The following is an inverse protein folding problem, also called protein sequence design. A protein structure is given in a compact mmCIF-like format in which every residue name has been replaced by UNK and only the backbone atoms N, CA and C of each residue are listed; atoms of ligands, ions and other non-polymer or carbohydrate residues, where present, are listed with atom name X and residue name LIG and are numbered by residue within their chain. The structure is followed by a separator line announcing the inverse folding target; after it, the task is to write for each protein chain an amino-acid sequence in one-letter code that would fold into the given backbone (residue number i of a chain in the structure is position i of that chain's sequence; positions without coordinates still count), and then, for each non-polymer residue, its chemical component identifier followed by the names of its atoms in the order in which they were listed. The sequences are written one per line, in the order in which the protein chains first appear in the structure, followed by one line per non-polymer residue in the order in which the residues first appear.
data_IF_092701536891
#
_entry.id   IF_092701536891
#
_cell.length_a   1.000
_cell.length_b   1.000
_cell.length_c   1.000
_cell.angle_alpha   90.00
_cell.angle_beta   90.00
_cell.angle_gamma   90.00
#
_symmetry.space_group_name_H-M   'P 1'
#
loop_
_entity.id
_entity.type
_entity.pdbx_description
1 polymer ?
#
# COMPACT_ATOMS: atom_id res chain seq x y z
N UNK A 1 16.56 12.96 -43.44
CA UNK A 1 16.44 11.56 -43.07
C UNK A 1 16.32 11.06 -41.92
N UNK A 2 14.71 10.67 -41.77
CA UNK A 2 13.68 10.25 -40.78
C UNK A 2 14.79 8.73 -40.20
N UNK A 3 15.10 8.78 -38.87
CA UNK A 3 15.77 7.78 -38.12
C UNK A 3 14.68 6.91 -37.58
N UNK A 4 14.60 5.75 -38.57
CA UNK A 4 13.37 4.75 -38.06
C UNK A 4 13.73 4.14 -36.71
N UNK A 5 13.28 4.24 -35.20
CA UNK A 5 12.98 4.16 -34.59
C UNK A 5 12.73 2.65 -34.86
N UNK A 6 13.52 1.65 -33.58
CA UNK A 6 13.51 -0.06 -34.04
C UNK A 6 11.61 0.02 -33.51
N UNK A 7 10.98 -1.30 -34.01
CA UNK A 7 10.19 -1.66 -34.29
C UNK A 7 9.70 -1.82 -32.43
N UNK A 8 10.61 -1.98 -31.88
CA UNK A 8 9.75 -2.10 -30.25
C UNK A 8 9.52 -0.48 -29.75
N UNK A 9 10.61 0.35 -30.09
CA UNK A 9 9.89 1.65 -29.61
C UNK A 9 8.91 2.23 -29.66
N UNK A 10 8.34 1.64 -31.19
CA UNK A 10 7.14 1.75 -31.89
C UNK A 10 6.09 1.86 -31.06
N UNK A 11 6.17 -0.24 -30.78
CA UNK A 11 5.24 -0.43 -29.82
C UNK A 11 5.26 0.10 -28.62
N UNK A 12 5.85 0.73 -28.04
CA UNK A 12 6.15 0.99 -26.61
C UNK A 12 5.18 2.63 -26.55
N UNK A 13 5.55 3.38 -27.54
CA UNK A 13 4.99 5.08 -27.72
C UNK A 13 3.23 4.60 -28.41
N UNK A 14 2.79 3.54 -28.34
CA UNK A 14 1.04 3.38 -28.62
C UNK A 14 0.91 2.92 -27.24
N UNK A 15 1.44 3.07 -25.75
CA UNK A 15 0.86 3.14 -24.89
C UNK A 15 -0.32 4.20 -24.54
N UNK A 16 -1.26 4.36 -23.88
CA UNK A 16 -2.24 4.90 -23.52
C UNK A 16 -1.63 6.18 -23.30
N UNK A 17 -1.84 7.59 -23.77
CA UNK A 17 -1.81 8.71 -23.46
C UNK A 17 -1.61 8.73 -22.05
N UNK A 18 -1.06 9.01 -21.26
CA UNK A 18 -1.27 9.47 -20.08
C UNK A 18 -1.34 11.01 -19.39
N UNK A 19 -2.31 10.70 -19.21
CA UNK A 19 -2.78 12.25 -19.02
C UNK A 19 -2.18 13.38 -18.14
N UNK A 20 -1.34 13.24 -17.32
CA UNK A 20 0.13 13.06 -16.83
C UNK A 20 0.36 12.50 -16.19
N UNK A 21 1.71 12.61 -16.05
CA UNK A 21 3.35 11.77 -15.81
C UNK A 21 3.45 11.78 -13.77
N UNK A 22 2.48 10.65 -12.91
CA UNK A 22 3.48 9.93 -11.93
C UNK A 22 4.45 9.55 -11.51
N UNK A 23 5.52 10.28 -11.69
CA UNK A 23 6.48 8.82 -11.30
C UNK A 23 6.75 7.80 -10.49
N UNK A 24 7.75 7.11 -10.68
CA UNK A 24 7.20 5.82 -10.08
C UNK A 24 7.64 5.71 -8.20
N UNK A 25 8.17 7.08 -7.64
CA UNK A 25 8.15 7.26 -6.86
C UNK A 25 7.13 7.75 -6.36
N UNK A 26 6.23 9.34 -6.59
CA UNK A 26 4.98 9.17 -6.72
C UNK A 26 4.03 8.62 -6.51
N UNK A 27 4.31 7.44 -7.57
CA UNK A 27 3.13 6.11 -7.34
C UNK A 27 2.58 5.06 -5.89
N UNK A 28 4.21 4.76 -5.83
CA UNK A 28 4.95 4.51 -4.68
C UNK A 28 4.32 5.57 -3.05
N UNK A 29 4.65 6.37 -3.13
CA UNK A 29 4.05 7.54 -2.16
C UNK A 29 2.65 7.25 -2.03
N UNK A 30 1.62 7.27 -2.76
CA UNK A 30 0.25 7.12 -3.15
C UNK A 30 0.07 5.91 -2.81
N UNK A 31 0.38 5.31 -2.85
CA UNK A 31 0.33 3.50 -2.53
C UNK A 31 0.19 3.51 -1.38
N UNK A 32 1.64 3.90 -0.52
CA UNK A 32 1.71 3.70 0.97
C UNK A 32 0.68 5.16 1.67
N UNK A 33 0.10 6.19 0.97
CA UNK A 33 -0.69 6.88 1.56
C UNK A 33 -1.91 6.42 1.56
N UNK A 34 -2.39 5.52 0.63
CA UNK A 34 -3.92 4.45 0.64
C UNK A 34 -3.65 3.76 1.69
N UNK A 35 -2.30 3.03 1.48
CA UNK A 35 -2.18 1.73 2.40
C UNK A 35 -2.40 2.32 4.36
N UNK A 36 -2.11 3.16 4.30
CA UNK A 36 -2.00 3.74 5.52
C UNK A 36 -3.43 4.67 5.92
N UNK A 37 -3.91 5.18 4.80
CA UNK A 37 -5.49 5.44 5.46
C UNK A 37 -6.17 4.43 5.52
N UNK A 38 -6.52 3.54 4.09
CA UNK A 38 -7.27 2.18 4.35
C UNK A 38 -7.01 1.36 5.89
N UNK A 39 -5.48 0.69 6.33
CA UNK A 39 -5.02 0.34 7.71
C UNK A 39 -5.48 1.58 8.87
N UNK A 40 -5.95 2.23 8.42
CA UNK A 40 -6.17 3.34 9.87
C UNK A 40 -7.20 3.17 9.92
N UNK A 41 -8.39 3.35 8.82
CA UNK A 41 -9.79 3.07 8.83
C UNK A 41 -10.22 1.71 9.32
N UNK A 42 -9.49 0.54 8.92
CA UNK A 42 -9.83 -0.95 9.79
C UNK A 42 -9.34 -0.94 11.26
N UNK A 43 -8.16 -0.23 11.61
CA UNK A 43 -7.76 -0.35 13.08
C UNK A 43 -8.59 0.64 14.01
N UNK A 44 -9.36 1.50 13.54
CA UNK A 44 -10.41 2.37 14.09
C UNK A 44 -11.59 1.34 14.46
N UNK A 45 -12.17 0.71 13.38
CA UNK A 45 -13.17 -0.33 12.94
C UNK A 45 -12.95 -1.46 14.25
N UNK A 46 -11.74 -1.92 14.53
CA UNK A 46 -11.48 -2.84 15.15
C UNK A 46 -11.39 -2.74 16.37
N UNK A 47 -10.69 -1.20 16.78
CA UNK A 47 -10.55 -0.67 18.14
C UNK A 47 -11.84 -0.38 18.70
N UNK A 48 -12.50 0.18 18.00
CA UNK A 48 -14.06 0.61 18.16
C UNK A 48 -14.99 0.41 17.00
N UNK A 49 -15.87 -1.22 18.00
CA UNK A 49 -16.68 -1.56 16.58
C UNK A 49 -18.10 -0.82 16.81
N UNK A 50 -18.18 -0.10 18.10
CA UNK A 50 -19.50 0.80 18.00
C UNK A 50 -19.53 1.55 17.00
N UNK A 51 -18.36 2.74 16.29
CA UNK A 51 -18.30 3.05 15.18
C UNK A 51 -18.63 2.38 14.06
N UNK A 52 -18.81 1.26 13.71
CA UNK A 52 -19.30 0.46 13.09
C UNK A 52 -20.81 0.70 13.11
N UNK A 53 -22.02 1.00 14.21
CA UNK A 53 -23.30 0.54 14.54
C UNK A 53 -23.59 -0.19 14.33
N UNK A 54 -24.98 -0.85 13.66
CA UNK A 54 -25.57 -2.03 13.23
C UNK A 54 -24.51 -2.79 11.88
N UNK A 55 -23.59 -2.27 11.18
CA UNK A 55 -23.33 -2.64 10.28
C UNK A 55 -21.91 -3.88 10.67
N UNK A 56 -21.56 -4.42 9.60
CA UNK A 56 -20.08 -5.66 10.09
C UNK A 56 -18.69 -4.55 9.74
N UNK A 57 -17.96 -4.61 10.86
CA UNK A 57 -17.20 -3.99 10.71
C UNK A 57 -16.39 -4.12 9.82
N UNK A 58 -15.74 -5.61 9.12
CA UNK A 58 -15.44 -5.83 8.05
C UNK A 58 -15.80 -5.57 6.52
N UNK A 59 -16.74 -5.39 6.77
CA UNK A 59 -17.84 -5.13 5.43
C UNK A 59 -17.10 -3.75 5.27
N UNK A 60 -17.70 -2.27 6.32
CA UNK A 60 -17.22 -1.56 6.35
C UNK A 60 -15.83 -0.71 5.88
N UNK A 61 -14.83 -1.52 6.49
CA UNK A 61 -13.36 -1.69 6.40
C UNK A 61 -13.10 -2.07 4.63
N UNK A 62 -14.07 -3.37 4.35
CA UNK A 62 -13.90 -3.14 2.73
C UNK A 62 -14.30 -2.15 2.00
N UNK A 63 -15.87 -1.57 1.69
CA UNK A 63 -16.21 -0.18 1.60
C UNK A 63 -15.34 0.39 1.44
N UNK A 64 -14.59 1.07 2.74
CA UNK A 64 -13.15 2.16 2.70
C UNK A 64 -11.97 1.68 1.62
N UNK A 65 -11.95 0.46 1.72
CA UNK A 65 -10.70 0.30 0.77
C UNK A 65 -11.34 0.06 -0.88
N UNK A 66 -12.58 0.18 -0.77
CA UNK A 66 -13.15 -0.22 -2.60
C UNK A 66 -12.35 1.37 -3.33
N UNK A 67 -12.70 2.57 -3.01
CA UNK A 67 -12.48 3.65 -3.58
C UNK A 67 -11.20 3.78 -3.55
N UNK A 68 -10.44 3.62 -2.24
CA UNK A 68 -8.67 3.69 -2.51
C UNK A 68 -7.92 2.88 -3.29
N UNK A 69 -8.27 1.74 -3.56
CA UNK A 69 -8.20 0.83 -4.71
C UNK A 69 -8.28 1.06 -6.12
N UNK A 70 -9.27 1.74 -5.91
CA UNK A 70 -9.91 2.59 -7.77
C UNK A 70 -9.04 3.51 -8.33
N UNK A 71 -8.84 4.23 -6.77
CA UNK A 71 -7.98 5.63 -6.74
C UNK A 71 -6.69 4.88 -7.61
N UNK A 72 -6.01 3.73 -7.14
CA UNK A 72 -4.53 3.34 -7.23
C UNK A 72 -4.30 2.86 -8.74
N UNK A 73 -5.42 2.01 -8.67
CA UNK A 73 -5.73 1.72 -10.41
C UNK A 73 -6.01 2.64 -11.38
N UNK A 74 -7.09 3.68 -10.92
CA UNK A 74 -6.96 4.25 -12.21
C UNK A 74 -5.64 5.27 -12.04
N UNK A 75 -5.09 5.62 -11.22
CA UNK A 75 -3.98 6.27 -11.15
C UNK A 75 -2.57 5.46 -12.31
N UNK A 76 -2.52 4.42 -11.64
CA UNK A 76 -1.59 3.69 -11.97
C UNK A 76 -2.18 3.19 -14.01
N UNK A 77 -3.17 3.49 -14.15
CA UNK A 77 -3.89 3.25 -15.66
C UNK A 77 -3.64 4.29 -16.50
N UNK A 78 -4.04 5.57 -15.65
CA UNK A 78 -4.21 6.43 -16.60
C UNK A 78 -3.35 7.98 -16.62
N UNK A 79 -2.27 7.80 -15.83
CA UNK A 79 -1.27 8.60 -15.06
C UNK A 79 -0.10 8.17 -14.51
N UNK A 80 0.13 7.03 -14.87
CA UNK A 80 1.52 6.28 -14.52
C UNK A 80 2.26 6.12 -16.14
N UNK A 81 3.66 5.98 -16.08
CA UNK A 81 3.99 5.60 -17.36
C UNK A 81 4.26 3.93 -17.46
N UNK A 82 4.14 3.38 -19.15
CA UNK A 82 4.35 1.83 -18.62
C UNK A 82 5.85 1.30 -18.21
N UNK A 83 6.73 2.47 -18.21
CA UNK A 83 8.06 1.91 -17.23
C UNK A 83 7.95 1.99 -16.01
N UNK A 84 6.87 2.46 -15.64
CA UNK A 84 6.66 2.80 -13.93
C UNK A 84 5.28 1.44 -13.80
N UNK A 85 4.40 1.52 -14.75
CA UNK A 85 3.45 0.04 -14.57
C UNK A 85 4.30 -1.32 -14.57
N UNK A 86 4.88 -1.09 -15.37
CA UNK A 86 5.76 -2.67 -15.06
C UNK A 86 6.91 -2.48 -14.46
N UNK A 87 7.19 -1.78 -13.77
CA UNK A 87 8.45 -1.67 -13.33
C UNK A 87 8.45 -2.65 -12.16
N UNK A 88 9.83 -3.78 -12.10
CA UNK A 88 9.92 -4.74 -10.68
C UNK A 88 9.07 -4.96 -9.26
N UNK A 89 8.95 -3.33 -8.61
CA UNK A 89 8.45 -3.38 -7.29
C UNK A 89 7.19 -4.08 -7.61
N UNK A 90 5.85 -3.34 -8.67
CA UNK A 90 4.61 -3.93 -9.26
C UNK A 90 4.82 -4.89 -9.39
N UNK A 91 5.30 -6.12 -10.16
CA UNK A 91 6.05 -7.35 -10.33
C UNK A 91 5.16 -8.21 -9.03
N UNK A 92 5.77 -7.34 -8.15
CA UNK A 92 5.31 -8.25 -6.83
C UNK A 92 4.30 -7.85 -6.01
N UNK A 93 4.03 -6.26 -6.08
CA UNK A 93 2.96 -6.27 -5.69
C UNK A 93 1.50 -6.63 -6.13
N UNK A 94 1.30 -6.40 -7.45
CA UNK A 94 -0.17 -6.91 -8.31
C UNK A 94 -0.32 -8.20 -7.68
N UNK A 95 0.66 -9.48 -7.74
CA UNK A 95 0.17 -11.09 -7.63
C UNK A 95 -0.44 -10.85 -5.84
N UNK A 96 0.32 -10.45 -5.42
CA UNK A 96 0.24 -10.19 -3.73
C UNK A 96 -1.06 -9.57 -3.19
N UNK A 97 -1.66 -8.74 -3.75
CA UNK A 97 -2.56 -7.44 -3.65
C UNK A 97 -4.07 -8.74 -4.31
N UNK A 98 -3.52 -9.24 -5.42
CA UNK A 98 -4.45 -9.56 -6.25
C UNK A 98 -5.10 -11.05 -5.10
N UNK A 99 -3.84 -12.07 -5.10
CA UNK A 99 -4.04 -12.93 -3.59
C UNK A 99 -4.65 -12.43 -2.73
N UNK A 100 -4.34 -11.88 -1.86
CA UNK A 100 -5.12 -11.27 -0.40
C UNK A 100 -6.56 -10.74 -0.92
N UNK A 101 -6.85 -9.84 -1.87
CA UNK A 101 -8.18 -9.51 -2.44
C UNK A 101 -9.11 -10.65 -2.64
N UNK A 102 -8.81 -12.02 -2.87
CA UNK A 102 -9.55 -13.34 -3.21
C UNK A 102 -9.55 -13.76 -2.07
N UNK A 103 -8.92 -13.87 -1.17
CA UNK A 103 -8.62 -14.47 0.58
C UNK A 103 -9.54 -13.49 0.67
N UNK A 104 -9.77 -12.30 0.97
CA UNK A 104 -10.58 -11.49 2.02
C UNK A 104 -11.75 -11.82 0.68
N UNK A 105 -12.54 -12.18 -0.43
CA UNK A 105 -13.80 -12.12 -0.93
C UNK A 105 -13.99 -13.59 0.00
N UNK A 106 -13.35 -14.13 -0.03
CA UNK A 106 -13.40 -15.89 0.15
C UNK A 106 -13.83 -16.06 1.48
N UNK A 107 -13.36 -15.49 2.52
CA UNK A 107 -13.46 -14.85 4.12
C UNK A 107 -14.82 -14.46 4.10
N UNK A 108 -14.95 -13.10 3.75
CA UNK A 108 -16.25 -12.39 3.61
C UNK A 108 -17.13 -13.13 2.97
N UNK A 109 -17.06 -13.72 2.48
CA UNK A 109 -18.41 -15.13 1.88
C UNK A 109 -18.52 -16.29 2.55
N UNK A 110 -17.44 -16.32 3.28
CA UNK A 110 -17.51 -17.59 4.59
C UNK A 110 -16.77 -19.02 3.91
N UNK A 111 -16.00 -18.84 3.08
CA UNK A 111 -15.74 -19.64 2.37
C UNK A 111 -14.04 -19.95 2.97
N UNK A 112 -13.52 -18.90 3.76
CA UNK A 112 -12.39 -19.46 4.51
C UNK A 112 -12.58 -18.58 5.96
N UNK A 113 -11.90 -19.14 7.00
CA UNK A 113 -12.03 -18.76 7.88
C UNK A 113 -11.76 -16.72 8.21
N UNK A 114 -12.64 -16.13 9.02
CA UNK A 114 -11.88 -14.64 9.10
C UNK A 114 -10.58 -14.12 8.97
N UNK A 115 -9.53 -15.15 9.85
CA UNK A 115 -8.15 -14.84 9.82
C UNK A 115 -7.38 -14.97 8.52
N UNK A 116 -8.27 -15.62 8.19
CA UNK A 116 -7.24 -15.78 6.74
C UNK A 116 -6.81 -14.72 5.73
N UNK A 117 -8.15 -13.66 5.82
CA UNK A 117 -7.41 -12.41 5.20
C UNK A 117 -6.49 -11.68 5.58
N UNK A 118 -6.23 -11.14 7.05
CA UNK A 118 -5.17 -10.97 8.01
C UNK A 118 -3.86 -11.11 7.61
N UNK A 119 -3.70 -12.69 7.44
CA UNK A 119 -2.76 -13.38 6.89
C UNK A 119 -2.57 -12.84 5.69
N UNK A 120 -3.22 -13.09 4.26
CA UNK A 120 -2.53 -12.77 3.08
C UNK A 120 -2.03 -11.63 2.70
N UNK A 121 -3.00 -10.27 3.81
CA UNK A 121 -2.89 -8.54 3.66
C UNK A 121 -1.15 -8.80 4.18
N UNK A 122 -0.73 -9.28 5.03
CA UNK A 122 0.34 -9.70 6.01
C UNK A 122 1.73 -10.16 4.68
N UNK A 123 1.16 -10.99 4.35
CA UNK A 123 2.16 -11.55 3.21
C UNK A 123 2.24 -10.78 2.13
N UNK A 124 0.87 -9.75 1.99
CA UNK A 124 1.01 -9.45 0.58
C UNK A 124 2.04 -7.72 0.86
N UNK A 125 1.85 -7.29 2.15
CA UNK A 125 2.88 -6.34 2.30
C UNK A 125 4.11 -6.86 2.65
N UNK A 126 4.04 -8.17 3.48
CA UNK A 126 5.92 -8.59 3.44
C UNK A 126 6.72 -8.53 1.71
N UNK A 127 5.83 -9.61 1.18
CA UNK A 127 6.49 -9.85 -0.20
C UNK A 127 6.45 -8.30 -1.19
N UNK A 128 5.65 -7.54 -1.22
CA UNK A 128 5.99 -6.20 -2.22
C UNK A 128 6.87 -5.18 -1.38
N UNK A 129 7.09 -5.48 -0.50
CA UNK A 129 8.00 -4.32 0.44
C UNK A 129 9.23 -4.70 0.53
N UNK A 130 9.63 -6.29 0.53
CA UNK A 130 10.60 -7.12 0.28
C UNK A 130 10.90 -7.12 -1.35
N UNK A 131 10.22 -7.21 -2.58
CA UNK A 131 10.19 -6.85 -3.97
C UNK A 131 10.60 -5.72 -3.95
N UNK A 132 10.26 -4.38 -3.05
CA UNK A 132 10.52 -3.15 -3.47
C UNK A 132 12.05 -2.92 -3.23
N UNK A 133 12.09 -3.53 -1.94
CA UNK A 133 13.84 -3.43 -1.43
C UNK A 133 14.73 -3.82 -2.50
N UNK A 134 14.44 -4.90 -2.74
CA UNK A 134 15.46 -5.80 -3.96
C UNK A 134 15.51 -5.05 -5.48
N UNK A 135 14.34 -4.56 -5.95
CA UNK A 135 13.94 -3.54 -6.62
C UNK A 135 14.96 -2.14 -6.53
N UNK A 136 15.17 -1.41 -5.14
CA UNK A 136 15.68 -0.35 -5.11
C UNK A 136 17.56 -0.70 -4.74
N UNK A 137 17.41 -1.84 -3.86
CA UNK A 137 18.83 -2.10 -4.10
C UNK A 137 19.79 -2.09 -5.47
N UNK A 138 18.81 -3.21 -6.70
CA UNK A 138 19.37 -2.92 -7.89
C UNK A 138 20.13 -1.83 -8.54
N UNK A 139 18.91 -1.05 -7.86
CA UNK A 139 20.23 0.87 -8.75
C UNK A 139 20.99 1.31 -7.35
N UNK A 140 21.14 0.32 -6.45
CA UNK A 140 22.64 1.02 -5.88
C UNK A 140 22.14 2.42 -4.71
N UNK A 141 20.76 1.94 -4.60
CA UNK A 141 20.44 3.20 -3.66
C UNK A 141 20.34 2.64 -2.34
N UNK A 142 19.96 3.24 -1.55
CA UNK A 142 19.33 2.58 0.19
C UNK A 142 17.83 2.75 -0.31
N UNK A 143 17.56 1.05 0.52
CA UNK A 143 16.38 0.60 0.76
C UNK A 143 16.58 0.10 1.83
N UNK A 144 16.95 0.16 3.15
CA UNK A 144 16.83 -0.17 4.39
C UNK A 144 15.09 -0.14 4.59
N UNK A 145 14.63 1.17 4.68
CA UNK A 145 13.60 1.40 5.15
C UNK A 145 12.53 0.85 4.25
N UNK A 146 12.33 0.37 3.43
CA UNK A 146 11.71 -1.10 2.62
C UNK A 146 11.89 -2.45 3.22
N UNK A 147 13.28 -2.76 3.51
CA UNK A 147 13.66 -3.76 4.18
C UNK A 147 13.04 -3.54 5.69
N UNK A 148 12.95 -2.75 6.18
CA UNK A 148 12.52 -2.49 7.58
C UNK A 148 10.72 -2.89 7.64
N UNK A 149 10.30 -2.31 6.44
CA UNK A 149 8.55 -2.33 6.66
C UNK A 149 8.45 -3.60 5.92
N UNK A 150 8.84 -4.37 5.36
CA UNK A 150 9.06 -6.25 5.05
C UNK A 150 9.48 -6.92 6.26
N UNK A 151 10.41 -6.29 7.12
CA UNK A 151 10.54 -6.87 8.30
C UNK A 151 9.23 -6.79 9.33
N UNK A 152 8.76 -5.58 9.50
CA UNK A 152 7.66 -4.86 10.10
C UNK A 152 6.25 -6.18 9.84
N UNK A 153 6.14 -6.02 8.86
CA UNK A 153 5.14 -6.86 8.07
C UNK A 153 5.26 -8.69 8.49
N UNK A 154 6.61 -8.81 8.01
CA UNK A 154 7.05 -10.48 8.70
C UNK A 154 6.74 -10.28 10.05
N UNK A 155 7.28 -9.88 10.77
CA UNK A 155 6.77 -9.83 12.26
C UNK A 155 5.49 -9.81 12.41
N UNK A 156 4.30 -9.07 11.93
CA UNK A 156 2.98 -9.07 11.93
C UNK A 156 2.62 -10.56 11.22
N UNK A 157 2.99 -10.99 10.63
CA UNK A 157 2.73 -12.22 10.03
C UNK A 157 3.07 -13.32 11.68
N UNK A 158 4.40 -13.47 11.74
CA UNK A 158 4.68 -14.41 13.02
C UNK A 158 4.12 -14.11 14.15
N UNK A 159 3.71 -12.82 14.73
CA UNK A 159 2.94 -12.44 15.69
C UNK A 159 1.52 -12.96 15.78
N UNK A 160 0.77 -12.43 14.43
CA UNK A 160 -0.16 -12.32 14.48
C UNK A 160 -0.65 -13.79 14.39
N UNK A 161 -0.13 -15.04 13.99
CA UNK A 161 -0.49 -16.10 13.83
C UNK A 161 -0.51 -17.09 15.33
N UNK A 162 0.17 -15.96 16.18
CA UNK A 162 0.40 -16.60 17.59
C UNK A 162 -0.87 -15.56 18.74
N UNK A 163 -1.43 -14.73 18.19
CA UNK A 163 -2.11 -13.64 18.91
C UNK A 163 -3.24 -13.14 18.34
N UNK A 164 -4.14 -13.31 19.26
CA UNK A 164 -5.19 -13.04 18.28
C UNK A 164 -5.77 -12.27 19.03
N UNK A 165 -6.07 -10.87 17.98
CA UNK A 165 -6.32 -9.37 18.91
C UNK A 165 -6.41 -7.84 17.54
N UNK A 166 -6.15 -6.81 18.00
CA UNK A 166 -6.01 -5.43 17.49
C UNK A 166 -4.58 -5.32 16.93
N UNK A 167 -3.46 -6.34 17.31
CA UNK A 167 -2.19 -6.18 17.10
C UNK A 167 -1.84 -6.50 15.63
N UNK A 168 -1.76 -6.67 15.10
CA UNK A 168 -2.02 -6.91 13.31
C UNK A 168 -2.53 -6.07 12.92
N UNK A 169 -3.55 -5.48 13.13
CA UNK A 169 -3.98 -4.15 12.38
C UNK A 169 -3.26 -2.87 12.40
N UNK A 170 -3.08 -2.69 13.86
CA UNK A 170 -1.97 -1.67 14.16
C UNK A 170 -0.45 -1.80 13.45
N UNK A 171 0.17 -2.99 13.53
CA UNK A 171 1.51 -3.26 12.91
C UNK A 171 1.35 -2.88 11.56
N UNK A 172 0.17 -3.49 10.81
CA UNK A 172 0.16 -2.84 9.30
C UNK A 172 -0.22 -1.78 9.05
N UNK A 173 -0.69 -0.56 9.76
CA UNK A 173 -1.00 0.55 9.87
C UNK A 173 0.43 1.40 10.09
N UNK A 174 1.23 0.67 10.97
CA UNK A 174 2.69 1.49 11.04
C UNK A 174 3.54 1.26 9.94
N UNK A 175 3.31 -0.13 9.59
CA UNK A 175 4.51 -1.03 8.60
C UNK A 175 3.96 0.55 7.02
N UNK A 176 3.04 1.07 7.08
CA UNK A 176 3.25 1.59 6.04
C UNK A 176 3.33 3.70 6.49
N UNK A 177 3.58 3.95 7.58
CA UNK A 177 4.05 5.31 7.88
C UNK A 177 5.41 4.81 8.29
N UNK A 178 6.16 4.05 7.60
CA UNK A 178 8.04 3.70 7.21
C UNK A 178 8.35 4.20 5.64
N UNK A 179 7.09 3.68 4.84
CA UNK A 179 7.38 4.25 3.33
C UNK A 179 6.95 5.72 3.23
N UNK A 180 5.68 6.02 4.23
CA UNK A 180 5.56 7.60 4.05
C UNK A 180 6.19 8.44 4.33
N UNK A 181 7.10 8.19 5.43
CA UNK A 181 8.50 9.31 6.12
C UNK A 181 9.28 8.94 4.61
N UNK A 182 9.48 7.99 3.65
CA UNK A 182 10.45 7.66 3.02
C UNK A 182 10.11 8.75 1.98
N UNK A 183 8.64 8.75 1.13
CA UNK A 183 8.11 9.52 0.33
C UNK A 183 7.94 11.04 0.56
N UNK A 184 7.49 11.26 2.12
CA UNK A 184 7.10 12.66 2.48
C UNK A 184 9.41 13.55 2.64
N UNK A 185 9.81 13.19 3.06
CA UNK A 185 10.69 13.52 2.92
C UNK A 185 11.57 13.61 1.69
N UNK A 186 11.22 13.03 0.64
CA UNK A 186 11.49 12.83 -0.88
C UNK A 186 10.88 14.08 -1.34
N UNK A 187 9.59 14.69 -0.88
CA UNK A 187 8.80 15.59 -1.61
C UNK A 187 8.98 17.10 -1.01
N UNK A 188 9.45 16.83 0.39
CA UNK A 188 9.39 18.29 1.38
C UNK A 188 10.75 18.55 1.04
N UNK A 189 11.75 17.66 0.20
CA UNK A 189 13.63 17.90 -0.11
C UNK A 189 13.07 18.73 -1.51
N UNK A 190 11.86 18.51 -2.37
CA UNK A 190 11.14 19.12 -3.78
C UNK A 190 10.46 20.51 -3.28
N UNK A 191 9.82 20.51 -2.38
CA UNK A 191 9.11 21.49 -2.65
C UNK A 191 9.09 22.50 -1.76
N UNK A 192 10.03 22.51 -0.92
CA UNK A 192 10.09 23.59 0.24
C UNK A 192 9.30 23.26 1.45
N UNK A 193 9.56 24.00 2.75
CA UNK A 193 9.11 24.17 3.95
C UNK A 193 7.51 23.78 3.71
N UNK A 194 6.41 23.98 2.54
CA UNK A 194 5.05 23.83 2.40
C UNK A 194 5.00 22.69 2.18
N UNK A 195 5.15 21.11 2.16
CA UNK A 195 4.38 20.17 1.37
C UNK A 195 3.75 19.39 2.27
N UNK A 196 2.86 18.44 1.98
CA UNK A 196 1.52 18.43 2.34
C UNK A 196 0.83 17.43 3.60
N UNK A 197 0.07 17.75 4.24
CA UNK A 197 -0.13 17.93 5.72
C UNK A 197 -0.64 16.32 5.88
N UNK A 198 -0.91 15.25 4.59
CA UNK A 198 -1.24 14.02 4.42
C UNK A 198 -0.41 13.13 5.25
N UNK A 199 0.94 12.96 5.23
CA UNK A 199 1.73 11.81 6.08
C UNK A 199 1.22 12.18 7.55
N UNK A 200 1.38 13.63 8.34
CA UNK A 200 0.67 14.34 9.00
C UNK A 200 -0.25 13.72 9.91
N UNK A 201 -1.24 13.79 8.91
CA UNK A 201 -2.58 13.17 9.17
C UNK A 201 -2.84 11.62 9.81
N UNK A 202 -1.79 11.09 8.63
CA UNK A 202 -1.92 9.61 8.25
C UNK A 202 -1.16 9.11 9.37
N UNK A 203 -0.10 10.15 9.95
CA UNK A 203 0.69 9.57 11.04
C UNK A 203 -0.20 9.81 12.59
N UNK A 204 -0.53 11.10 12.47
CA UNK A 204 -1.64 11.68 13.52
C UNK A 204 -3.03 10.30 13.63
N UNK A 205 -3.34 10.34 12.81
CA UNK A 205 -4.62 9.41 12.97
C UNK A 205 -3.99 8.00 13.64
N UNK A 206 -3.20 7.19 13.08
CA UNK A 206 -2.25 5.90 13.25
C UNK A 206 -2.03 6.18 15.39
N UNK A 207 -1.53 7.65 15.37
CA UNK A 207 -1.01 7.21 16.88
C UNK A 207 -2.31 7.76 17.97
N UNK A 208 -3.09 8.76 17.12
CA UNK A 208 -4.25 8.89 17.57
C UNK A 208 -5.58 7.50 18.28
N UNK A 209 -5.19 6.77 17.30
CA UNK A 209 -6.10 5.57 17.70
C UNK A 209 -5.13 4.39 18.83
N UNK A 210 -3.73 4.64 18.42
CA UNK A 210 -2.94 3.83 19.50
C UNK A 210 -2.87 4.43 20.97
N UNK A 211 -3.41 5.69 21.05
CA UNK A 211 -3.15 6.48 22.50
C UNK A 211 -4.36 6.53 23.05
N UNK A 212 -5.50 6.61 22.40
CA UNK A 212 -7.09 6.40 22.56
C UNK A 212 -7.73 5.29 23.04
N UNK A 213 -6.91 4.06 23.11
CA UNK A 213 -7.20 2.84 23.81
C UNK A 213 -6.95 2.44 25.14
N UNK A 214 -7.53 3.69 26.21
CA UNK A 214 -7.40 3.61 27.07
C UNK A 214 -9.17 3.58 27.82
#
# INVERSE_FOLDING_TARGET
MASGGTPRSERLRQAIPTTGSVPGRGFLGLGAAVGAMGWGVTAVLTVRPGVAGPLDPALLATVAWVPLVALMIGVGLLATPDAVRFARPFGSWAPANGLASVATVAALSGWLPPQTYWVAWALAGATGYLGTWLAVRRTGRDGRLWLAAAACETAVLVGGVTVAGVWPVLLLGTAHVVPLTVAASGLQRRLGSGAPLVPVIATGLVLAVAMGGA
#
